data_IF_825841964472
#
_entry.id   IF_825841964472
#
_cell.length_a   1.000
_cell.length_b   1.000
_cell.length_c   1.000
_cell.angle_alpha   90.00
_cell.angle_beta   90.00
_cell.angle_gamma   90.00
#
_symmetry.space_group_name_H-M   'P 1'
#
loop_
_entity.id
_entity.type
_entity.pdbx_description
1 polymer ?
#
# COMPACT_ATOMS: atom_id res chain seq x y z
N UNK A 1 -2.78 7.82 -23.30
CA UNK A 1 -3.07 6.90 -22.05
C UNK A 1 -3.50 8.32 -21.38
N UNK A 2 -5.38 8.43 -20.98
CA UNK A 2 -5.83 9.28 -19.92
C UNK A 2 -4.84 9.08 -18.15
N UNK A 3 -5.49 10.63 -17.70
CA UNK A 3 -5.34 10.45 -16.28
C UNK A 3 -6.04 10.55 -15.15
N UNK A 4 -6.70 10.04 -15.10
CA UNK A 4 -7.98 10.10 -14.40
C UNK A 4 -8.14 10.29 -13.07
N UNK A 5 -7.11 10.29 -12.67
CA UNK A 5 -6.98 9.39 -10.53
C UNK A 5 -7.05 10.96 -10.35
N UNK A 6 -7.23 11.98 -10.49
CA UNK A 6 -7.77 13.92 -10.06
C UNK A 6 -9.38 13.72 -10.43
N UNK A 7 -9.74 13.61 -11.11
CA UNK A 7 -11.16 13.09 -11.19
C UNK A 7 -12.22 11.88 -10.59
N UNK A 8 -11.55 11.00 -10.43
CA UNK A 8 -11.92 9.86 -9.71
C UNK A 8 -12.07 10.25 -8.63
N UNK A 9 -10.98 10.62 -7.94
CA UNK A 9 -10.84 11.08 -6.61
C UNK A 9 -11.78 12.24 -6.17
N UNK A 10 -12.15 13.64 -7.10
CA UNK A 10 -12.85 14.36 -6.79
C UNK A 10 -14.58 13.59 -6.80
N UNK A 11 -14.75 12.88 -7.94
CA UNK A 11 -16.15 12.19 -7.78
C UNK A 11 -16.50 10.89 -6.63
N UNK A 12 -15.45 10.51 -5.72
CA UNK A 12 -15.54 9.89 -4.28
C UNK A 12 -15.75 10.70 -3.21
N UNK A 13 -15.25 12.26 -3.85
CA UNK A 13 -15.30 12.99 -2.13
C UNK A 13 -14.13 13.40 -1.47
N UNK A 14 -13.03 12.22 -2.01
CA UNK A 14 -11.78 12.20 -1.16
C UNK A 14 -10.82 13.49 -1.33
N UNK A 15 -10.39 13.74 0.19
CA UNK A 15 -9.20 14.83 0.02
C UNK A 15 -8.07 13.95 -0.28
N UNK A 16 -7.25 14.63 -0.80
CA UNK A 16 -5.45 14.24 -1.17
C UNK A 16 -5.12 13.42 -0.41
N UNK A 17 -5.20 13.70 0.98
CA UNK A 17 -4.15 13.23 2.09
C UNK A 17 -5.55 11.35 2.32
N UNK A 18 -6.46 11.87 1.82
CA UNK A 18 -7.40 10.52 2.04
C UNK A 18 -7.01 9.70 1.42
N UNK A 19 -7.11 10.23 -0.04
CA UNK A 19 -6.82 9.05 -1.25
C UNK A 19 -5.26 8.16 -1.01
N UNK A 20 -3.90 9.33 -1.10
CA UNK A 20 -3.10 9.20 -0.76
C UNK A 20 -2.89 7.71 0.59
N UNK A 21 -3.15 7.94 1.56
CA UNK A 21 -3.43 6.72 2.31
C UNK A 21 -4.07 5.73 2.18
N UNK A 22 -5.33 5.88 1.02
CA UNK A 22 -6.15 4.51 0.60
C UNK A 22 -5.01 3.82 -0.37
N UNK A 23 -4.27 4.71 -1.80
CA UNK A 23 -3.40 3.82 -2.25
C UNK A 23 -2.21 3.38 -1.90
N UNK A 24 -1.55 3.97 -0.51
CA UNK A 24 -0.49 3.62 -0.24
C UNK A 24 0.68 4.51 -0.23
N UNK A 25 0.40 5.98 -0.80
CA UNK A 25 1.82 6.76 -0.80
C UNK A 25 1.47 8.26 -0.20
N UNK A 26 2.78 9.02 -0.19
CA UNK A 26 2.52 10.00 0.48
C UNK A 26 1.86 11.01 -0.15
N UNK A 27 1.12 11.91 0.18
CA UNK A 27 0.18 12.90 -0.17
C UNK A 27 1.15 14.00 -1.63
N UNK A 28 2.20 13.89 -1.36
CA UNK A 28 3.61 15.29 -1.83
C UNK A 28 3.12 14.05 -3.49
N UNK A 29 3.30 12.69 -3.61
CA UNK A 29 3.28 11.95 -4.29
C UNK A 29 2.56 11.61 -5.41
N UNK A 30 1.34 11.90 -4.48
CA UNK A 30 -0.32 11.62 -5.07
C UNK A 30 -0.33 13.04 -5.90
N UNK A 31 0.09 14.20 -5.56
CA UNK A 31 0.29 15.43 -6.68
C UNK A 31 1.14 15.20 -7.92
N UNK A 32 2.14 14.28 -7.69
CA UNK A 32 2.95 14.09 -9.27
C UNK A 32 1.87 13.24 -9.89
N UNK A 33 1.21 12.38 -9.35
CA UNK A 33 0.37 11.11 -10.17
C UNK A 33 -0.51 11.97 -10.65
N UNK A 34 -1.29 12.95 -9.88
CA UNK A 34 -2.38 13.49 -10.74
C UNK A 34 -2.07 14.49 -11.33
N UNK A 35 -0.85 14.83 -11.58
CA UNK A 35 -0.26 16.11 -12.50
C UNK A 35 0.18 15.56 -13.77
N UNK A 36 -0.03 13.88 -13.97
CA UNK A 36 1.20 13.18 -14.67
C UNK A 36 2.86 13.80 -15.34
N UNK A 37 3.47 14.55 -13.80
CA UNK A 37 4.63 14.56 -13.65
C UNK A 37 5.36 13.32 -13.59
N UNK A 38 4.90 12.26 -13.34
CA UNK A 38 5.17 10.85 -12.84
C UNK A 38 4.46 9.87 -13.65
N UNK A 39 4.93 9.37 -14.99
CA UNK A 39 4.56 8.00 -15.74
C UNK A 39 2.88 7.46 -14.54
N UNK A 40 1.89 7.54 -15.43
CA UNK A 40 1.11 6.35 -14.62
C UNK A 40 1.47 5.00 -15.21
N UNK A 41 1.69 3.98 -14.70
CA UNK A 41 2.29 2.68 -15.18
C UNK A 41 1.16 1.84 -14.53
N UNK A 42 1.23 0.21 -14.84
CA UNK A 42 0.02 -0.90 -14.25
C UNK A 42 -0.63 -1.28 -12.36
N UNK A 43 1.38 -0.68 -11.78
CA UNK A 43 0.76 -1.31 -10.46
C UNK A 43 -0.25 0.07 -9.69
N UNK A 44 -0.13 1.67 -10.04
CA UNK A 44 -0.52 2.65 -9.67
C UNK A 44 -2.32 2.33 -10.53
N UNK A 45 -2.37 2.08 -11.60
CA UNK A 45 -3.20 1.65 -11.69
C UNK A 45 -4.14 0.91 -11.51
N UNK A 46 -3.45 -0.20 -10.91
CA UNK A 46 -4.33 -1.44 -9.68
C UNK A 46 -4.65 -0.81 -8.89
N UNK A 47 -3.56 0.11 -8.15
CA UNK A 47 -3.80 0.80 -6.71
C UNK A 47 -5.32 1.43 -6.88
N UNK A 48 -5.44 2.40 -7.36
CA UNK A 48 -6.61 3.35 -7.57
C UNK A 48 -7.64 2.83 -7.97
N UNK A 49 -7.63 1.75 -9.02
CA UNK A 49 -8.85 0.48 -9.58
C UNK A 49 -8.93 0.11 -7.91
N UNK A 50 -8.58 -0.37 -7.41
CA UNK A 50 -8.93 -1.55 -6.01
C UNK A 50 -9.54 -0.42 -4.89
N UNK A 51 -8.76 0.85 -4.54
CA UNK A 51 -9.14 1.56 -3.57
C UNK A 51 -10.72 2.44 -4.09
N UNK A 52 -10.77 2.33 -4.70
CA UNK A 52 -11.91 3.15 -5.43
C UNK A 52 -13.25 2.23 -5.85
N UNK A 53 -13.25 0.77 -6.14
CA UNK A 53 -13.64 0.36 -6.83
C UNK A 53 -14.04 0.37 -8.17
N UNK A 54 -13.24 0.82 -9.03
CA UNK A 54 -13.40 1.53 -10.14
C UNK A 54 -12.48 0.53 -11.07
N UNK A 55 -13.34 0.12 -12.33
CA UNK A 55 -12.43 -0.40 -13.16
C UNK A 55 -11.27 0.26 -13.71
N UNK A 56 -10.41 -0.76 -14.05
CA UNK A 56 -8.91 -0.33 -14.51
C UNK A 56 -8.99 1.09 -15.99
N UNK A 57 -9.94 0.81 -16.48
CA UNK A 57 -10.07 1.59 -17.82
C UNK A 57 -10.21 3.30 -17.17
N UNK A 58 -11.44 2.89 -16.76
CA UNK A 58 -11.86 4.23 -15.67
C UNK A 58 -10.54 5.01 -15.13
N UNK A 59 -9.95 4.65 -15.35
CA UNK A 59 -8.24 5.24 -14.78
C UNK A 59 -7.51 5.97 -15.84
N UNK A 60 -7.56 5.03 -16.82
CA UNK A 60 -6.46 5.31 -18.50
C UNK A 60 -7.40 5.59 -19.14
N UNK A 61 -8.97 5.89 -19.49
CA UNK A 61 -9.62 6.15 -20.78
C UNK A 61 -10.32 7.05 -20.42
N UNK A 62 -10.70 8.36 -21.04
CA UNK A 62 -12.44 9.14 -20.66
C UNK A 62 -13.60 8.53 -20.59
N UNK A 63 -13.38 8.14 -21.72
CA UNK A 63 -15.05 7.19 -22.23
C UNK A 63 -15.33 6.45 -21.04
N UNK A 64 -14.49 5.03 -20.40
CA UNK A 64 -14.84 4.54 -19.42
C UNK A 64 -15.07 5.70 -18.10
N UNK A 65 -14.34 6.54 -17.95
CA UNK A 65 -14.98 7.00 -16.77
C UNK A 65 -16.01 7.90 -16.82
N UNK A 66 -16.11 8.39 -18.16
CA UNK A 66 -17.66 9.19 -18.38
C UNK A 66 -18.79 8.04 -18.47
N UNK A 67 -18.57 6.59 -18.70
CA UNK A 67 -19.73 5.58 -18.35
C UNK A 67 -19.88 4.97 -17.21
N UNK A 68 -18.73 4.98 -16.35
CA UNK A 68 -18.36 4.89 -14.63
C UNK A 68 -19.04 5.78 -13.99
N UNK A 69 -18.84 7.00 -14.24
CA UNK A 69 -19.88 8.55 -13.76
C UNK A 69 -21.15 8.16 -14.29
N UNK A 70 -21.58 7.88 -15.04
CA UNK A 70 -23.03 7.81 -15.80
C UNK A 70 -23.58 6.68 -15.10
N UNK A 71 -22.94 5.65 -14.10
CA UNK A 71 -23.47 4.71 -13.53
C UNK A 71 -23.98 4.88 -12.31
N UNK A 72 -22.86 5.92 -11.45
CA UNK A 72 -23.03 6.61 -10.30
C UNK A 72 -24.61 7.12 -9.95
N UNK A 73 -25.24 6.40 -9.62
CA UNK A 73 -26.24 7.51 -9.10
C UNK A 73 -26.15 8.46 -7.75
N UNK A 74 -25.37 8.16 -7.52
CA UNK A 74 -25.19 9.39 -5.91
C UNK A 74 -23.54 9.02 -5.79
N UNK A 75 -22.58 10.17 -5.36
CA UNK A 75 -21.74 9.50 -5.08
C UNK A 75 -21.19 8.58 -4.47
N UNK A 76 -20.46 7.24 -5.00
CA UNK A 76 -19.78 5.89 -4.45
C UNK A 76 -19.57 6.17 -2.99
N UNK A 77 -19.88 5.50 -1.80
CA UNK A 77 -19.04 5.35 -0.68
C UNK A 77 -17.94 4.32 -1.76
N UNK A 78 -16.98 4.40 -1.27
CA UNK A 78 -15.66 3.95 -1.62
C UNK A 78 -15.66 2.06 -1.16
N UNK A 79 -16.30 1.23 -1.63
CA UNK A 79 -16.06 -0.05 -0.87
C UNK A 79 -15.87 0.42 0.36
N UNK A 80 -17.08 -0.09 1.25
CA UNK A 80 -16.83 -0.22 2.64
C UNK A 80 -15.35 -1.16 3.10
N UNK A 81 -14.49 -0.66 3.59
CA UNK A 81 -13.39 -1.61 3.42
C UNK A 81 -13.59 -2.43 4.65
N UNK A 82 -14.15 -3.69 3.69
CA UNK A 82 -14.16 -5.09 3.89
C UNK A 82 -13.30 -5.80 4.65
N UNK A 83 -13.02 -5.12 5.97
CA UNK A 83 -12.23 -5.54 7.08
C UNK A 83 -10.73 -4.99 7.08
N UNK A 84 -10.53 -4.43 7.51
CA UNK A 84 -9.08 -3.49 7.33
C UNK A 84 -7.91 -4.89 7.24
N UNK A 85 -7.69 -5.31 6.14
CA UNK A 85 -6.81 -6.04 6.36
C UNK A 85 -5.02 -5.60 6.69
N UNK A 86 -4.50 -4.26 6.28
CA UNK A 86 -3.61 -3.83 6.43
C UNK A 86 -3.17 -2.39 6.02
N UNK A 87 -3.27 -1.12 6.58
CA UNK A 87 -3.18 -0.26 6.21
C UNK A 87 -1.91 -0.03 5.13
N UNK A 88 -1.73 0.10 3.73
CA UNK A 88 -0.51 0.41 3.15
C UNK A 88 0.47 1.27 3.23
N UNK A 89 -0.05 2.47 3.72
CA UNK A 89 1.00 3.61 4.24
C UNK A 89 1.71 2.81 5.54
N UNK A 90 0.98 2.53 6.23
CA UNK A 90 1.87 1.21 7.56
C UNK A 90 2.52 0.44 7.30
N UNK A 91 2.37 -0.11 6.42
CA UNK A 91 3.34 -1.54 5.72
C UNK A 91 4.29 -0.16 5.17
N UNK A 92 4.34 0.23 4.27
CA UNK A 92 5.37 1.26 3.53
C UNK A 92 6.47 1.18 4.81
N UNK A 93 6.05 1.85 6.00
CA UNK A 93 6.94 2.70 6.95
C UNK A 93 7.51 1.44 7.98
N UNK A 94 6.72 0.13 8.14
CA UNK A 94 7.20 -1.33 8.84
C UNK A 94 8.30 -1.96 8.05
N UNK A 95 8.13 -1.57 6.79
CA UNK A 95 9.34 -2.18 5.39
C UNK A 95 10.22 -1.43 5.55
N UNK A 96 10.54 0.01 5.08
CA UNK A 96 10.87 0.83 5.61
C UNK A 96 12.09 0.60 7.10
N UNK A 97 11.26 0.32 7.68
CA UNK A 97 12.01 0.95 9.49
C UNK A 97 12.78 -0.54 9.37
N UNK A 98 12.72 -1.77 9.39
CA UNK A 98 12.99 -3.13 9.01
C UNK A 98 14.37 -2.99 8.17
N UNK A 99 14.10 -2.78 7.25
CA UNK A 99 15.44 -3.11 5.88
C UNK A 99 16.72 -1.58 7.17
N UNK A 100 16.11 -0.60 7.47
CA UNK A 100 16.72 0.67 7.90
C UNK A 100 17.73 -0.32 9.24
N UNK A 101 16.79 -1.08 10.15
CA UNK A 101 17.60 -1.51 11.12
C UNK A 101 17.99 -3.04 10.62
N UNK A 102 18.07 -4.07 9.88
CA UNK A 102 18.99 -4.95 9.61
C UNK A 102 19.81 -4.41 8.46
N UNK A 103 19.90 -3.80 7.39
CA UNK A 103 20.70 -3.42 6.32
C UNK A 103 21.32 -2.07 6.60
N UNK A 104 20.85 -0.68 6.95
CA UNK A 104 20.74 0.43 7.33
C UNK A 104 20.37 1.46 6.73
N UNK A 105 20.65 2.55 7.36
CA UNK A 105 19.32 3.45 6.73
C UNK A 105 19.44 3.92 5.09
N UNK A 106 20.67 3.64 4.46
CA UNK A 106 21.36 4.16 2.86
C UNK A 106 21.05 2.75 2.58
N UNK A 107 20.22 1.87 2.68
CA UNK A 107 20.05 0.71 2.01
C UNK A 107 18.32 0.98 1.64
N UNK A 108 17.65 1.21 3.24
CA UNK A 108 16.48 1.54 3.41
C UNK A 108 15.75 2.90 2.42
N UNK A 109 16.49 3.64 2.01
CA UNK A 109 16.58 5.24 1.43
C UNK A 109 16.98 4.64 -0.39
N UNK A 110 17.65 3.58 -0.95
CA UNK A 110 17.87 3.64 -1.96
C UNK A 110 16.80 3.08 -2.87
N UNK A 111 15.47 1.96 -2.14
CA UNK A 111 14.64 2.09 -2.59
C UNK A 111 13.92 2.68 -3.27
N UNK A 112 13.46 2.54 -4.83
CA UNK A 112 12.67 3.68 -5.36
C UNK A 112 11.30 3.33 -4.82
N UNK A 113 10.47 4.22 -5.16
CA UNK A 113 9.10 4.54 -4.95
C UNK A 113 8.15 3.01 -5.46
N UNK A 114 8.63 2.92 -6.91
CA UNK A 114 7.96 1.65 -7.61
C UNK A 114 8.22 0.21 -7.05
N UNK A 115 9.44 0.06 -6.44
CA UNK A 115 10.30 -0.92 -5.87
C UNK A 115 8.47 -1.24 -4.27
N UNK A 116 8.85 -0.16 -3.35
CA UNK A 116 8.39 -0.62 -2.36
C UNK A 116 6.72 -0.50 -2.64
N UNK A 117 6.27 0.35 -3.24
CA UNK A 117 4.94 -0.24 -4.10
C UNK A 117 4.84 -1.32 -3.92
N UNK A 118 5.26 -1.92 -5.11
CA UNK A 118 4.84 -3.16 -5.40
C UNK A 118 5.26 -4.10 -4.30
N UNK A 119 6.26 -3.97 -3.38
CA UNK A 119 6.40 -4.95 -1.58
C UNK A 119 5.18 -4.30 -1.13
N UNK A 120 4.46 -3.03 -1.12
CA UNK A 120 3.24 -3.03 0.19
C UNK A 120 1.89 -3.74 -0.66
N UNK A 121 2.29 -3.55 -2.06
CA UNK A 121 0.97 -4.39 -2.70
C UNK A 121 0.80 -5.64 -3.11
N UNK A 122 1.74 -6.14 -2.99
CA UNK A 122 2.50 -7.81 -2.48
C UNK A 122 1.83 -8.20 -0.48
N UNK A 123 2.31 -7.67 0.20
CA UNK A 123 2.23 -7.53 1.39
C UNK A 123 1.15 -7.48 1.55
N UNK A 124 -0.04 -6.24 1.29
CA UNK A 124 -1.19 -6.32 1.29
C UNK A 124 -2.06 -7.39 0.81
N UNK A 125 -1.70 -7.82 -0.11
CA UNK A 125 -2.35 -9.11 -0.93
C UNK A 125 -1.90 -10.11 -0.24
N UNK A 126 -0.74 -10.48 0.05
CA UNK A 126 -0.90 -11.78 0.95
C UNK A 126 -1.57 -12.09 2.34
N UNK A 127 -1.28 -11.31 2.77
CA UNK A 127 -2.35 -10.84 4.20
C UNK A 127 -4.09 -10.77 4.35
N UNK A 128 -4.49 -10.24 3.19
CA UNK A 128 -5.27 -10.52 2.55
C UNK A 128 -6.28 -12.00 2.28
N UNK A 129 -4.93 -12.69 1.81
CA UNK A 129 -5.57 -14.23 1.31
C UNK A 129 -6.05 -15.09 2.45
N UNK A 130 -6.09 -14.40 3.17
CA UNK A 130 -6.34 -15.80 4.87
C UNK A 130 -6.96 -16.82 4.37
N UNK A 131 -6.74 -18.01 5.05
CA UNK A 131 -7.34 -19.24 4.91
C UNK A 131 -7.83 -19.55 6.54
N UNK A 132 -8.90 -20.35 6.65
CA UNK A 132 -9.25 -21.01 7.74
C UNK A 132 -8.57 -21.19 8.48
N UNK A 133 -8.10 -20.89 9.55
CA UNK A 133 -7.58 -21.71 11.20
C UNK A 133 -6.17 -20.99 10.81
N UNK A 134 -5.45 -20.29 10.16
CA UNK A 134 -4.12 -19.24 10.52
C UNK A 134 -4.33 -18.06 11.10
N UNK A 135 -4.27 -17.40 11.94
CA UNK A 135 -4.04 -16.08 12.66
C UNK A 135 -3.78 -15.29 11.75
N UNK A 136 -3.96 -14.01 11.72
CA UNK A 136 -4.04 -12.13 10.60
C UNK A 136 -2.66 -12.11 11.46
N UNK A 137 -2.67 -12.18 12.69
CA UNK A 137 -1.25 -11.45 13.22
C UNK A 137 0.22 -12.64 12.64
N UNK A 138 -0.28 -14.16 12.29
CA UNK A 138 0.79 -14.92 12.14
C UNK A 138 1.45 -14.61 10.19
N UNK A 139 -0.18 -14.41 9.73
CA UNK A 139 -0.05 -14.07 8.33
C UNK A 139 1.19 -12.80 8.03
N UNK A 140 0.65 -11.42 8.68
CA UNK A 140 1.55 -10.29 8.97
C UNK A 140 2.97 -10.50 8.90
N UNK A 141 3.21 -11.14 10.14
CA UNK A 141 4.83 -11.54 10.87
C UNK A 141 5.54 -12.39 9.65
N UNK A 142 4.47 -13.03 8.89
CA UNK A 142 5.33 -14.01 7.76
C UNK A 142 5.61 -13.36 6.79
N UNK A 143 4.63 -12.34 6.46
CA UNK A 143 4.63 -11.67 5.36
C UNK A 143 5.51 -10.53 5.53
N UNK A 144 5.71 -10.08 6.08
CA UNK A 144 6.56 -8.92 6.61
C UNK A 144 8.26 -9.57 6.79
N UNK A 145 8.49 -10.65 7.26
CA UNK A 145 9.41 -11.56 6.74
C UNK A 145 10.14 -11.54 5.37
N UNK A 146 9.24 -12.25 4.99
CA UNK A 146 9.28 -12.47 3.55
C UNK A 146 9.68 -11.43 2.40
N UNK A 147 8.84 -10.42 2.39
CA UNK A 147 8.76 -9.16 1.79
C UNK A 147 10.23 -8.67 2.25
N UNK A 148 10.71 -8.42 3.67
CA UNK A 148 12.00 -7.82 3.82
C UNK A 148 13.15 -8.37 3.20
N UNK A 149 12.98 -10.38 3.45
CA UNK A 149 14.20 -11.06 2.34
C UNK A 149 14.37 -10.78 1.28
N UNK A 150 12.92 -10.51 0.66
CA UNK A 150 12.83 -10.67 -0.69
C UNK A 150 13.68 -9.07 -1.34
N UNK A 151 13.28 -7.75 -0.72
CA UNK A 151 14.21 -6.78 -0.92
C UNK A 151 15.88 -7.31 -0.79
N UNK A 152 16.00 -7.56 0.68
CA UNK A 152 17.38 -7.57 1.15
C UNK A 152 18.34 -8.52 0.15
N UNK A 153 17.67 -9.77 -0.33
CA UNK A 153 18.43 -10.71 -0.97
C UNK A 153 18.33 -9.95 -2.70
N UNK A 154 17.64 -9.01 -2.86
CA UNK A 154 17.93 -8.90 -4.30
C UNK A 154 18.84 -7.47 -4.40
N UNK A 155 19.91 -7.01 -3.32
CA UNK A 155 20.46 -5.91 -2.99
C UNK A 155 22.11 -6.55 -2.27
N UNK A 156 21.73 -7.90 -1.69
CA UNK A 156 22.66 -8.22 -1.01
C UNK A 156 22.48 -9.86 -1.11
N UNK A 157 23.28 -10.52 -2.10
CA UNK A 157 23.12 -12.31 -2.35
C UNK A 157 23.40 -12.92 -0.79
N UNK A 158 24.11 -12.39 -0.25
CA UNK A 158 24.88 -12.86 0.86
C UNK A 158 24.10 -12.27 2.23
N UNK A 159 23.20 -12.37 3.06
CA UNK A 159 23.37 -12.18 4.15
C UNK A 159 24.04 -12.05 5.33
N UNK A 160 23.60 -11.32 6.42
CA UNK A 160 24.80 -11.22 7.23
C UNK A 160 24.65 -12.28 8.27
N UNK A 161 25.52 -13.21 9.34
CA UNK A 161 25.66 -13.96 10.02
C UNK A 161 24.97 -13.40 11.21
N UNK A 162 23.86 -14.35 11.49
CA UNK A 162 22.83 -13.75 12.77
C UNK A 162 21.38 -12.85 11.91
N UNK A 163 21.26 -13.11 10.32
CA UNK A 163 20.17 -12.45 10.79
C UNK A 163 18.59 -12.19 10.66
N UNK A 164 18.83 -14.02 11.16
CA UNK A 164 17.28 -14.26 11.50
C UNK A 164 17.03 -13.84 12.82
N UNK A 165 17.94 -14.13 13.83
CA UNK A 165 18.39 -13.16 15.00
C UNK A 165 17.91 -12.00 15.00
N UNK A 166 18.68 -10.74 14.50
CA UNK A 166 18.35 -9.45 14.33
C UNK A 166 16.84 -9.34 14.05
N UNK A 167 16.44 -10.25 12.49
CA UNK A 167 15.02 -10.29 12.41
C UNK A 167 14.07 -10.45 13.41
N UNK A 168 14.02 -11.65 14.24
CA UNK A 168 13.40 -11.69 15.30
C UNK A 168 13.06 -10.90 16.09
N UNK A 169 14.26 -9.83 16.72
CA UNK A 169 14.37 -8.87 17.64
C UNK A 169 13.81 -7.78 17.25
N UNK A 170 13.85 -7.40 15.43
CA UNK A 170 13.29 -5.83 15.51
C UNK A 170 11.80 -6.17 14.80
N UNK A 171 11.45 -7.24 14.49
CA UNK A 171 9.76 -7.85 14.11
C UNK A 171 8.98 -7.04 14.88
N UNK A 172 8.95 -7.38 16.10
CA UNK A 172 7.63 -6.62 17.35
C UNK A 172 7.43 -4.84 16.64
N UNK A 173 8.61 -4.43 16.59
CA UNK A 173 8.74 -2.80 16.75
C UNK A 173 7.92 -2.50 15.15
N UNK A 174 8.27 -3.52 14.03
CA UNK A 174 7.79 -2.95 12.75
C UNK A 174 6.24 -3.70 12.79
N UNK A 175 5.73 -4.28 13.51
CA UNK A 175 4.32 -4.98 13.41
C UNK A 175 3.38 -4.11 14.57
N UNK A 176 4.16 -3.30 15.64
CA UNK A 176 3.72 -2.38 16.41
C UNK A 176 3.32 -0.94 15.62
N UNK A 177 4.01 -0.66 15.24
CA UNK A 177 3.84 0.68 13.83
C UNK A 177 2.45 0.35 12.42
N UNK A 178 2.49 -1.03 12.10
CA UNK A 178 1.89 -1.36 11.39
C UNK A 178 0.44 -1.20 12.02
N UNK A 179 0.06 -1.82 12.77
CA UNK A 179 -1.06 -1.66 14.31
C UNK A 179 -1.09 -0.38 14.40
N UNK A 180 -0.03 0.88 14.62
CA UNK A 180 -0.35 1.61 15.07
C UNK A 180 -1.23 2.91 13.95
N UNK A 181 -0.38 2.43 12.93
CA UNK A 181 -1.26 2.85 11.72
C UNK A 181 -2.37 2.59 11.08
N UNK A 182 -2.95 1.27 11.27
CA UNK A 182 -4.34 0.88 11.19
C UNK A 182 -4.97 0.97 11.55
N UNK A 183 -4.49 1.03 12.95
CA UNK A 183 -5.65 1.50 14.13
C UNK A 183 -6.44 3.38 14.15
N UNK A 184 -5.03 4.17 13.47
CA UNK A 184 -5.31 5.35 12.93
C UNK A 184 -6.04 5.49 11.53
N UNK A 185 -6.17 4.63 10.69
CA UNK A 185 -6.99 4.62 9.64
C UNK A 185 -8.49 4.06 9.84
N UNK A 186 -8.70 3.77 10.48
CA UNK A 186 -9.80 3.16 11.44
C UNK A 186 -10.55 4.07 12.82
N UNK A 187 -10.72 4.98 12.48
CA UNK A 187 -11.57 5.32 13.89
C UNK A 187 -12.84 5.32 14.25
N UNK A 188 -12.88 4.43 13.81
CA UNK A 188 -14.21 3.68 14.42
C UNK A 188 -14.62 2.72 15.22
N UNK A 189 -12.63 2.14 15.24
CA UNK A 189 -12.46 0.83 15.71
C UNK A 189 -12.72 0.74 17.59
N UNK A 190 -13.20 1.80 18.29
CA UNK A 190 -13.44 2.08 19.56
C UNK A 190 -15.08 1.80 20.13
N UNK A 191 -15.15 0.85 19.91
CA UNK A 191 -16.01 0.46 21.06
C UNK A 191 -15.96 -0.89 21.83
#
# INVERSE_FOLDING_TARGET
>A
MANNIKELRISFLLSPSEFARRIGIYPEYLARLESGDRPLNDLWIDAVARALGAPREAVTEADALAAFKNKMSSPPKPPDAAEPVLNPLGARYAILALIAKLAGFKTAESLDEDELADAVQSLVSYVGRGTAGESAANRLSQGLQITVLTILQSRSPDLPEGFQEDLDRVLPGALALLQGFSDFADPGREK
#
